data_IF_542029654513
#
_entry.id   IF_542029654513
#
_cell.length_a   1.000
_cell.length_b   1.000
_cell.length_c   1.000
_cell.angle_alpha   90.00
_cell.angle_beta   90.00
_cell.angle_gamma   90.00
#
_symmetry.space_group_name_H-M   'P 1'
#
loop_
_entity.id
_entity.type
_entity.pdbx_description
1 polymer ?
#
# COMPACT_ATOMS: atom_id res chain seq x y z
N UNK A 1 -13.16 7.37 -31.36
CA UNK A 1 -13.82 7.36 -29.56
C UNK A 1 -14.58 5.88 -28.84
N UNK A 2 -15.04 5.55 -29.74
CA UNK A 2 -15.31 4.07 -29.16
C UNK A 2 -14.33 3.45 -28.69
N UNK A 3 -13.14 3.00 -29.83
CA UNK A 3 -12.10 2.47 -29.06
C UNK A 3 -11.53 2.63 -27.76
N UNK A 4 -11.57 4.04 -27.37
CA UNK A 4 -10.95 4.77 -26.02
C UNK A 4 -12.02 4.77 -24.71
N UNK A 5 -13.08 4.57 -25.11
CA UNK A 5 -14.49 3.99 -24.56
C UNK A 5 -14.31 2.69 -23.94
N UNK A 6 -13.86 1.36 -24.71
CA UNK A 6 -13.77 0.13 -24.44
C UNK A 6 -12.46 -0.13 -23.77
N UNK A 7 -11.54 0.48 -24.43
CA UNK A 7 -10.07 0.43 -23.69
C UNK A 7 -10.16 1.14 -21.89
N UNK A 8 -11.18 1.94 -21.35
CA UNK A 8 -11.35 2.49 -20.14
C UNK A 8 -11.81 1.72 -19.59
N UNK A 9 -13.12 0.69 -20.25
CA UNK A 9 -14.00 0.25 -19.59
C UNK A 9 -12.92 -1.24 -19.23
N UNK A 10 -12.40 -2.29 -20.48
CA UNK A 10 -11.19 -2.97 -20.02
C UNK A 10 -10.41 -2.77 -18.88
N UNK A 11 -9.72 -1.70 -18.59
CA UNK A 11 -8.70 -0.92 -17.77
C UNK A 11 -9.88 -0.94 -16.48
N UNK A 12 -10.77 -0.36 -16.36
CA UNK A 12 -11.78 -0.68 -15.08
C UNK A 12 -11.60 -2.12 -14.66
N UNK A 13 -12.04 -2.68 -15.74
CA UNK A 13 -12.69 -4.00 -14.66
C UNK A 13 -11.12 -4.82 -14.19
N UNK A 14 -9.85 -4.82 -15.58
CA UNK A 14 -8.76 -4.96 -14.70
C UNK A 14 -8.46 -4.42 -13.53
N UNK A 15 -8.59 -3.76 -13.59
CA UNK A 15 -8.22 -2.61 -11.89
C UNK A 15 -9.65 -2.81 -11.06
N UNK A 16 -10.46 -3.27 -11.44
CA UNK A 16 -11.85 -4.03 -10.37
C UNK A 16 -11.32 -5.05 -9.35
N UNK A 17 -10.90 -5.79 -10.49
CA UNK A 17 -10.70 -7.69 -10.52
C UNK A 17 -9.12 -7.53 -9.55
N UNK A 18 -8.21 -7.07 -9.82
CA UNK A 18 -6.99 -6.81 -9.18
C UNK A 18 -7.51 -6.32 -7.50
N UNK A 19 -8.16 -5.11 -7.82
CA UNK A 19 -8.61 -4.74 -6.02
C UNK A 19 -9.12 -5.64 -5.52
N UNK A 20 -9.93 -6.45 -6.01
CA UNK A 20 -11.04 -7.45 -5.29
C UNK A 20 -9.91 -8.95 -5.01
N UNK A 21 -8.90 -9.26 -5.97
CA UNK A 21 -8.20 -10.57 -6.01
C UNK A 21 -7.32 -9.87 -4.53
N UNK A 22 -7.28 -8.93 -4.07
CA UNK A 22 -6.14 -8.25 -3.50
C UNK A 22 -6.23 -8.07 -2.07
N UNK A 23 -5.45 -8.92 -1.10
CA UNK A 23 -5.56 -8.70 0.12
C UNK A 23 -5.11 -7.20 0.64
N UNK A 24 -6.02 -6.79 1.40
CA UNK A 24 -5.13 -4.96 1.58
C UNK A 24 -5.01 -5.01 2.89
N UNK A 25 -5.32 -6.46 3.68
CA UNK A 25 -5.22 -6.35 4.83
C UNK A 25 -3.59 -5.74 5.65
N UNK A 26 -2.72 -7.06 5.15
CA UNK A 26 -1.26 -6.67 5.14
C UNK A 26 -0.63 -5.39 4.24
N UNK A 27 -0.98 -5.13 3.54
CA UNK A 27 -0.81 -3.52 3.04
C UNK A 27 -0.74 -2.49 3.57
N UNK A 28 -2.51 -2.37 4.01
CA UNK A 28 -2.50 -1.32 5.41
C UNK A 28 -1.86 -1.42 6.62
N UNK A 29 -1.66 -2.56 7.11
CA UNK A 29 -1.03 -3.04 8.76
C UNK A 29 0.29 -2.20 8.51
N UNK A 30 1.20 -3.25 7.43
CA UNK A 30 2.50 -3.11 7.21
C UNK A 30 3.13 -1.34 6.56
N UNK A 31 2.23 -0.80 5.83
CA UNK A 31 2.38 1.09 5.56
C UNK A 31 1.41 1.37 7.19
N UNK A 32 0.99 1.36 7.54
CA UNK A 32 0.34 1.59 9.42
C UNK A 32 1.59 1.82 10.33
N UNK A 33 2.50 0.30 10.06
CA UNK A 33 3.42 0.10 11.36
C UNK A 33 4.97 0.77 10.69
N UNK A 34 4.73 0.88 9.20
CA UNK A 34 6.08 1.92 8.75
C UNK A 34 5.97 3.03 9.01
N UNK A 35 4.74 3.47 9.18
CA UNK A 35 4.89 4.77 8.83
C UNK A 35 4.47 5.68 10.17
N UNK A 36 3.88 4.63 11.38
CA UNK A 36 4.30 5.15 12.45
C UNK A 36 5.56 5.03 13.21
N UNK A 37 6.40 4.09 12.55
CA UNK A 37 7.65 4.02 13.07
C UNK A 37 8.62 4.87 12.54
N UNK A 38 8.21 5.45 11.31
CA UNK A 38 8.97 6.71 10.70
C UNK A 38 9.31 8.15 11.25
N UNK A 39 10.20 8.14 12.13
CA UNK A 39 10.45 9.29 12.75
C UNK A 39 10.76 10.87 11.96
N UNK A 40 11.22 10.52 10.95
CA UNK A 40 11.78 12.09 9.99
C UNK A 40 11.91 11.34 8.29
N UNK A 41 11.89 12.49 7.47
CA UNK A 41 11.68 12.77 5.96
C UNK A 41 12.41 12.04 5.29
N UNK A 42 13.49 11.20 5.72
CA UNK A 42 14.64 10.53 4.88
C UNK A 42 13.87 9.13 4.18
N UNK A 43 13.63 9.01 2.97
CA UNK A 43 13.01 8.13 2.11
C UNK A 43 12.05 7.01 2.25
N UNK A 44 11.09 8.29 2.09
CA UNK A 44 9.33 7.75 1.88
C UNK A 44 9.62 6.94 0.76
N UNK A 45 9.77 6.93 -0.49
CA UNK A 45 10.19 6.03 -1.84
C UNK A 45 10.99 4.30 -1.08
N UNK A 46 12.21 4.53 -0.10
CA UNK A 46 12.56 3.62 -0.15
C UNK A 46 12.01 2.50 1.17
N UNK A 47 11.01 2.95 1.68
CA UNK A 47 10.21 2.27 2.67
C UNK A 47 8.62 1.98 2.25
N UNK A 48 8.61 2.64 1.76
CA UNK A 48 7.21 2.15 0.86
C UNK A 48 7.75 1.47 -0.11
N UNK A 49 8.48 1.02 -0.62
CA UNK A 49 8.75 -0.39 -1.36
C UNK A 49 9.05 -1.27 -0.27
N UNK A 50 9.99 -1.17 0.39
CA UNK A 50 10.02 -2.06 1.68
C UNK A 50 8.76 -2.96 2.21
N UNK A 51 7.80 -1.62 2.79
CA UNK A 51 6.20 -1.96 3.19
C UNK A 51 5.55 -2.93 2.20
N UNK A 52 5.61 -2.59 0.53
CA UNK A 52 5.02 -3.48 -0.79
C UNK A 52 5.79 -4.52 -0.91
N UNK A 53 6.72 -4.46 -0.73
CA UNK A 53 7.85 -5.93 -0.40
C UNK A 53 7.47 -6.72 0.70
N UNK A 54 7.31 -6.47 1.91
CA UNK A 54 6.79 -7.22 2.83
C UNK A 54 5.34 -7.82 2.62
N UNK A 55 4.60 -6.63 2.21
CA UNK A 55 3.17 -6.81 2.14
C UNK A 55 3.38 -8.01 0.98
N UNK A 56 3.63 -8.05 -0.19
CA UNK A 56 3.51 -8.60 -1.41
C UNK A 56 3.87 -10.41 -0.31
N UNK A 57 5.16 -10.33 0.06
CA UNK A 57 5.39 -11.88 0.79
C UNK A 57 4.74 -12.17 1.54
N UNK A 58 4.07 -11.54 2.35
CA UNK A 58 3.13 -12.12 3.60
C UNK A 58 1.56 -12.44 2.72
N UNK A 59 1.45 -11.63 1.77
CA UNK A 59 -0.05 -12.18 0.77
C UNK A 59 0.51 -12.99 0.27
N UNK A 60 1.94 -13.48 -0.33
CA UNK A 60 2.05 -14.43 -1.31
C UNK A 60 1.71 -15.50 -0.06
N UNK A 61 2.10 -15.80 1.03
CA UNK A 61 2.41 -16.41 2.22
C UNK A 61 1.24 -16.56 2.94
N UNK A 62 -0.05 -15.98 2.85
CA UNK A 62 -1.29 -15.70 3.63
C UNK A 62 -1.69 -17.07 3.29
N UNK A 63 -2.20 -17.75 2.43
CA UNK A 63 -2.66 -18.92 2.17
C UNK A 63 -2.28 -20.41 2.97
N UNK A 64 -0.83 -20.36 3.02
CA UNK A 64 -0.19 -21.28 4.20
C UNK A 64 -0.79 -21.11 5.81
N UNK A 65 -1.44 -20.06 6.11
CA UNK A 65 -2.09 -19.89 7.55
C UNK A 65 -2.98 -20.88 7.48
N UNK A 66 -4.12 -20.99 6.40
CA UNK A 66 -5.28 -21.49 6.08
C UNK A 66 -4.91 -22.94 5.86
N UNK A 67 -3.71 -23.79 5.92
CA UNK A 67 -3.04 -25.08 5.31
C UNK A 67 -3.54 -24.96 3.32
N UNK A 68 -3.69 -24.07 3.11
CA UNK A 68 -3.59 -23.74 0.99
C UNK A 68 -2.54 -23.54 0.34
N UNK A 69 -2.05 -24.10 -0.40
CA UNK A 69 -0.94 -23.20 -1.63
C UNK A 69 -0.41 -22.20 -1.11
N UNK A 70 0.99 -21.45 -1.34
CA UNK A 70 1.30 -20.47 -1.17
C UNK A 70 1.14 -20.02 -2.42
N UNK A 71 0.33 -18.61 -2.47
CA UNK A 71 -0.11 -18.42 -4.83
C UNK A 71 1.22 -16.89 -4.69
N UNK A 72 2.39 -17.45 -4.81
CA UNK A 72 3.47 -16.59 -6.05
C UNK A 72 2.60 -15.46 -7.11
N UNK A 73 2.81 -14.26 -6.56
CA UNK A 73 2.78 -13.28 -8.03
C UNK A 73 3.40 -14.13 -8.92
N UNK A 74 2.51 -13.90 -10.45
CA UNK A 74 3.10 -13.96 -11.66
C UNK A 74 3.70 -12.33 -12.09
N UNK A 75 4.79 -12.13 -11.93
CA UNK A 75 5.82 -10.82 -12.67
C UNK A 75 5.45 -10.81 -13.71
N UNK A 76 5.02 -11.82 -15.07
CA UNK A 76 4.52 -11.51 -16.19
C UNK A 76 3.01 -11.12 -16.39
N UNK A 77 2.60 -11.42 -15.50
CA UNK A 77 0.82 -10.94 -15.81
C UNK A 77 0.65 -9.61 -15.17
N UNK A 78 -0.22 -9.02 -16.01
CA UNK A 78 -0.39 -7.68 -16.28
C UNK A 78 -1.13 -7.71 -14.86
N UNK A 79 -1.91 -8.33 -14.72
CA UNK A 79 -2.67 -8.04 -13.26
C UNK A 79 -2.05 -7.87 -12.01
N UNK A 80 -0.69 -9.00 -12.11
CA UNK A 80 0.22 -8.23 -11.16
C UNK A 80 0.38 -7.46 -10.82
N UNK A 81 1.19 -6.89 -12.34
CA UNK A 81 1.79 -5.41 -11.91
C UNK A 81 0.77 -4.19 -11.51
N UNK A 82 -0.78 -4.11 -12.03
CA UNK A 82 -1.51 -3.67 -11.75
C UNK A 82 -1.62 -3.72 -10.32
N UNK A 83 -2.05 -4.82 -9.80
CA UNK A 83 -1.82 -5.28 -8.00
C UNK A 83 -0.96 -4.81 -7.29
N UNK A 84 0.34 -5.10 -8.25
CA UNK A 84 1.72 -4.14 -7.30
C UNK A 84 1.75 -3.00 -7.14
N UNK A 85 1.49 -1.93 -8.45
CA UNK A 85 1.18 -0.75 -8.41
C UNK A 85 0.25 -0.01 -7.60
N UNK A 86 -0.95 -0.71 -7.54
CA UNK A 86 -1.89 -0.52 -6.56
C UNK A 86 -1.41 -0.13 -4.71
N UNK A 87 -0.76 -1.53 -4.53
CA UNK A 87 0.29 -1.79 -3.49
C UNK A 87 0.84 -0.91 -2.90
N UNK A 88 1.61 -0.28 -3.97
CA UNK A 88 2.67 0.64 -3.99
C UNK A 88 1.75 1.92 -3.79
N UNK A 89 1.02 2.23 -4.86
CA UNK A 89 0.22 3.81 -4.48
C UNK A 89 -0.32 4.06 -2.95
N UNK A 90 -1.43 2.52 -2.67
CA UNK A 90 -1.86 2.98 -1.24
C UNK A 90 -1.05 2.92 -0.07
N UNK A 91 0.07 2.10 -0.21
CA UNK A 91 1.39 2.32 0.70
C UNK A 91 1.85 3.43 0.96
N UNK A 92 2.22 4.38 -0.21
CA UNK A 92 2.62 5.51 -0.08
C UNK A 92 1.93 6.53 0.33
N UNK A 93 0.50 6.57 -0.09
CA UNK A 93 -0.56 7.58 0.33
C UNK A 93 -0.61 7.39 1.98
N UNK A 94 -0.78 6.24 2.68
CA UNK A 94 -1.10 5.69 3.94
C UNK A 94 0.30 6.10 4.77
N UNK A 95 1.78 6.16 4.43
CA UNK A 95 2.94 6.92 4.89
C UNK A 95 2.66 8.19 4.95
N UNK A 96 2.77 8.89 3.49
CA UNK A 96 2.26 9.85 3.42
C UNK A 96 1.63 10.87 4.72
N UNK A 97 0.38 10.64 4.80
CA UNK A 97 -0.85 10.88 5.67
C UNK A 97 -0.81 10.44 6.94
N UNK A 98 0.14 9.67 7.27
CA UNK A 98 0.83 9.72 8.51
C UNK A 98 1.71 10.41 8.96
N UNK A 99 2.09 10.91 8.16
CA UNK A 99 3.59 12.45 8.28
C UNK A 99 2.96 13.22 8.23
N UNK A 100 1.98 13.96 7.39
CA UNK A 100 1.21 14.82 7.24
C UNK A 100 0.57 15.01 9.37
N UNK A 101 0.01 14.30 9.35
CA UNK A 101 -1.12 13.93 10.66
C UNK A 101 0.42 14.08 12.07
N UNK A 102 1.26 13.70 11.93
CA UNK A 102 2.48 13.61 12.49
C UNK A 102 3.14 14.98 12.58
N UNK A 103 3.13 15.80 12.03
CA UNK A 103 3.65 17.07 11.46
C UNK A 103 2.77 18.61 12.06
N UNK A 104 1.37 17.78 11.52
CA UNK A 104 -0.01 18.63 12.23
C UNK A 104 0.24 18.94 13.88
N UNK A 105 0.56 17.54 14.48
CA UNK A 105 0.21 17.46 15.63
C UNK A 105 1.42 17.82 16.47
N UNK A 106 3.09 17.58 15.79
CA UNK A 106 4.23 18.55 16.26
C UNK A 106 3.89 19.81 16.49
N UNK A 107 2.72 20.40 15.84
CA UNK A 107 2.86 21.72 15.14
C UNK A 107 1.63 22.26 16.40
N UNK A 108 1.79 21.69 17.05
CA UNK A 108 0.45 21.93 18.37
C UNK A 108 1.50 22.19 19.19
N UNK A 109 1.19 24.07 19.83
CA UNK A 109 2.34 24.34 20.06
C UNK A 109 2.13 23.93 21.76
N UNK A 110 3.24 22.72 22.22
CA UNK A 110 2.92 22.25 23.77
C UNK A 110 3.13 23.83 24.70
N UNK A 111 1.45 24.04 25.06
CA UNK A 111 1.08 25.05 26.15
C UNK A 111 2.13 24.63 27.09
N UNK A 112 2.90 26.10 26.86
CA UNK A 112 4.00 26.28 28.45
C UNK A 112 3.02 26.13 29.35
N UNK A 113 3.26 24.61 30.48
CA UNK A 113 2.81 24.70 31.75
C UNK A 113 3.77 25.78 32.32
N UNK A 114 3.10 26.86 32.30
CA UNK A 114 3.80 27.75 33.16
C UNK A 114 2.68 27.75 34.97
N UNK A 115 3.67 28.05 35.76
CA UNK A 115 3.49 27.51 37.20
C UNK A 115 3.68 25.97 37.87
#
# INVERSE_FOLDING_TARGET
MASVIDLTLVLSDLIVAALNGLNWIPVVVFSLLIGVIQSQKTAYLIKALLATGLALIINALWPLAFGLTPVLPDPLAIETQIQTALMFVAAFLIIRFLCVIKNTISLTPKKKAEV
#
